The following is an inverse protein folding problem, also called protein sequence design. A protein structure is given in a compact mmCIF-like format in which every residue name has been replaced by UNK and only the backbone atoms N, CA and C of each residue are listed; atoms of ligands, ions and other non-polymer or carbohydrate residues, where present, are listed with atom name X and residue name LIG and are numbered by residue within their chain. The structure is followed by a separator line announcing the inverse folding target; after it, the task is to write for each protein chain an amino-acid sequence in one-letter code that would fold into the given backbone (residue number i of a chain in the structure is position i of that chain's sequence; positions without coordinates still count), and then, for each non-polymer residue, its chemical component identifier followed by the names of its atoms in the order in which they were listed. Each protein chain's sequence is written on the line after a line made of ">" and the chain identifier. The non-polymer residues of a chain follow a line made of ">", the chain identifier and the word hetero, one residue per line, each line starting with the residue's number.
data_IF_732018421362
#
_entry.id   IF_732018421362
#
_cell.length_a   1.000
_cell.length_b   1.000
_cell.length_c   1.000
_cell.angle_alpha   90.00
_cell.angle_beta   90.00
_cell.angle_gamma   90.00
#
_symmetry.space_group_name_H-M   'P 1'
#
loop_
_entity.id
_entity.type
_entity.pdbx_description
1 polymer ?
#
# COMPACT_ATOMS: atom_id res chain seq x y z
N UNK A 1 12.48 -6.14 19.82
CA UNK A 1 12.71 -6.41 18.63
C UNK A 1 11.41 -6.46 18.27
N UNK A 2 10.38 -5.94 18.16
CA UNK A 2 9.00 -6.27 18.12
C UNK A 2 8.70 -6.77 16.60
N UNK A 3 7.86 -7.53 16.49
CA UNK A 3 7.04 -7.88 15.61
C UNK A 3 6.60 -8.03 14.43
N UNK A 4 7.08 -8.60 12.99
CA UNK A 4 6.50 -7.22 12.08
C UNK A 4 5.05 -8.48 11.94
N UNK A 5 4.16 -8.08 12.56
CA UNK A 5 2.54 -8.00 11.81
C UNK A 5 2.30 -7.50 10.70
N UNK A 6 2.49 -8.62 9.72
CA UNK A 6 2.23 -8.49 8.55
C UNK A 6 0.65 -8.83 8.28
N UNK A 7 0.40 -7.50 8.06
CA UNK A 7 -1.53 -7.46 8.42
C UNK A 7 -1.91 -8.06 7.16
N UNK A 8 -2.67 -9.38 6.95
CA UNK A 8 -3.06 -9.98 6.22
C UNK A 8 -4.31 -9.52 5.39
N UNK A 9 -4.76 -9.25 4.20
CA UNK A 9 -5.84 -8.63 4.04
C UNK A 9 -7.06 -9.68 3.84
N UNK A 10 -7.89 -9.31 5.22
CA UNK A 10 -8.81 -9.90 5.27
C UNK A 10 -9.96 -10.38 4.46
N UNK A 11 -10.44 -11.67 4.24
CA UNK A 11 -11.13 -12.64 2.99
C UNK A 11 -12.56 -11.58 3.45
N UNK A 12 -13.14 -10.69 3.57
CA UNK A 12 -14.51 -10.45 3.45
C UNK A 12 -14.77 -9.48 2.15
N UNK A 13 -15.43 -10.23 0.97
CA UNK A 13 -15.91 -9.62 -0.22
C UNK A 13 -16.35 -8.05 -0.36
N UNK A 14 -15.41 -7.55 -0.46
CA UNK A 14 -15.67 -6.17 -1.02
C UNK A 14 -15.50 -6.49 -3.11
N UNK A 15 -16.66 -7.17 -4.00
CA UNK A 15 -16.15 -6.98 -5.29
C UNK A 15 -17.15 -5.62 -5.49
N UNK A 16 -16.12 -4.38 -5.74
CA UNK A 16 -15.37 -2.86 -6.59
C UNK A 16 -15.91 -3.93 -7.63
N UNK A 17 -17.01 -3.83 -8.58
CA UNK A 17 -16.69 -3.71 -10.11
C UNK A 17 -15.58 -3.05 -11.07
N UNK A 18 -14.97 -3.94 -11.41
CA UNK A 18 -13.45 -3.02 -11.93
C UNK A 18 -12.88 -2.35 -10.88
N UNK A 19 -11.91 -2.88 -9.61
CA UNK A 19 -10.61 -2.08 -9.44
C UNK A 19 -10.28 -2.22 -9.96
N UNK A 20 -9.16 -1.72 -10.44
CA UNK A 20 -7.69 -1.73 -10.29
C UNK A 20 -6.88 -2.91 -9.77
N UNK A 21 -6.08 -4.05 -10.42
CA UNK A 21 -5.88 -4.76 -9.79
C UNK A 21 -4.70 -4.18 -8.63
N UNK A 22 -4.52 -4.32 -7.26
CA UNK A 22 -3.20 -4.44 -6.10
C UNK A 22 -3.91 -3.23 -5.75
N UNK A 23 -4.55 -2.30 -6.31
CA UNK A 23 -5.17 -1.72 -5.37
C UNK A 23 -5.24 -1.27 -3.69
N UNK A 24 -4.86 -0.43 -3.06
CA UNK A 24 -4.61 -0.47 -1.37
C UNK A 24 -3.68 -1.84 -0.83
N UNK A 25 -3.03 -2.08 -1.80
CA UNK A 25 -2.31 -3.83 -1.45
C UNK A 25 -0.47 -2.80 -1.16
N UNK A 26 0.32 -3.11 0.05
CA UNK A 26 1.47 -2.43 0.30
C UNK A 26 2.20 -4.08 -0.41
N UNK A 27 2.92 -3.44 -1.87
CA UNK A 27 3.85 -4.24 -2.58
C UNK A 27 5.13 -5.13 -1.84
N UNK A 28 5.64 -3.83 -1.03
CA UNK A 28 6.96 -4.20 -0.40
C UNK A 28 7.34 -2.89 0.65
N UNK A 29 8.74 -2.67 0.62
CA UNK A 29 9.01 -1.23 1.16
C UNK A 29 10.48 -1.15 0.10
N UNK A 30 10.60 0.59 -0.21
CA UNK A 30 11.34 1.15 -0.93
C UNK A 30 11.81 2.24 -0.48
N UNK A 31 13.25 2.51 -0.67
CA UNK A 31 13.77 3.93 -0.38
C UNK A 31 13.74 5.14 -1.07
N UNK A 32 13.54 4.51 -2.77
CA UNK A 32 14.16 5.30 -3.88
C UNK A 32 13.19 6.70 -3.99
N UNK A 33 11.90 6.52 -3.58
CA UNK A 33 10.99 7.69 -3.77
C UNK A 33 10.29 7.23 -2.49
N UNK A 34 9.74 8.53 -2.22
CA UNK A 34 8.52 8.53 -0.93
C UNK A 34 7.44 10.02 -1.88
N UNK A 35 6.29 9.71 -1.40
CA UNK A 35 4.89 10.23 -1.70
C UNK A 35 4.31 10.63 -0.26
N UNK A 36 4.04 12.49 -0.53
CA UNK A 36 3.55 12.92 0.72
C UNK A 36 1.94 12.18 1.00
N UNK A 37 1.40 12.48 2.62
CA UNK A 37 -0.13 11.74 2.73
C UNK A 37 -0.78 12.52 2.12
N UNK A 38 -1.03 13.47 1.28
CA UNK A 38 -2.19 14.38 0.52
C UNK A 38 -1.31 14.15 -1.03
N UNK A 39 -0.70 13.50 -1.42
CA UNK A 39 -0.42 13.03 -2.64
C UNK A 39 0.55 13.98 -3.63
N UNK A 40 0.44 15.20 -3.58
CA UNK A 40 0.86 16.23 -4.27
C UNK A 40 1.98 16.42 -4.52
N UNK A 41 3.00 15.53 -3.26
CA UNK A 41 4.13 15.78 -3.21
C UNK A 41 5.19 14.51 -3.25
N UNK A 42 6.07 14.41 -4.02
CA UNK A 42 6.65 13.12 -4.25
C UNK A 42 8.30 13.56 -4.23
N UNK A 43 9.16 12.70 -3.69
CA UNK A 43 10.58 12.97 -3.34
C UNK A 43 11.49 11.81 -3.95
N UNK A 44 12.15 12.26 -4.57
CA UNK A 44 13.17 11.30 -4.78
C UNK A 44 14.21 11.08 -4.27
N UNK A 45 15.41 10.05 -3.52
CA UNK A 45 16.63 10.43 -2.97
C UNK A 45 17.35 11.00 -3.86
#
# INVERSE_FOLDING_TARGET
>A
MSEADNSTPNAGAFKPKKSVALSGVTAGNTALCTVGKTGNDLHYR
#
